data_IF_631845089078
#
_entry.id   IF_631845089078
#
_cell.length_a   1.000
_cell.length_b   1.000
_cell.length_c   1.000
_cell.angle_alpha   90.00
_cell.angle_beta   90.00
_cell.angle_gamma   90.00
#
_symmetry.space_group_name_H-M   'P 1'
#
loop_
_entity.id
_entity.type
_entity.pdbx_description
1 polymer ?
#
# COMPACT_ATOMS: atom_id res chain seq x y z
N UNK A 1 86.55 13.25 -56.47
CA UNK A 1 86.36 12.64 -54.96
C UNK A 1 84.88 13.48 -54.55
N UNK A 2 83.78 12.32 -54.57
CA UNK A 2 82.20 12.70 -54.42
C UNK A 2 82.41 12.73 -53.48
N UNK A 3 81.81 13.39 -52.12
CA UNK A 3 81.51 12.76 -50.87
C UNK A 3 79.64 12.84 -50.79
N UNK A 4 79.33 11.75 -50.58
CA UNK A 4 78.01 11.13 -50.58
C UNK A 4 77.75 11.83 -49.04
N UNK A 5 76.64 12.84 -49.29
CA UNK A 5 75.82 13.29 -47.54
C UNK A 5 74.94 12.10 -47.40
N UNK A 6 74.92 11.64 -46.17
CA UNK A 6 73.79 10.47 -45.40
C UNK A 6 72.70 11.66 -45.00
N UNK A 7 71.80 11.78 -45.32
CA UNK A 7 70.43 12.18 -44.92
C UNK A 7 69.95 11.48 -43.43
N UNK A 8 70.40 12.42 -42.65
CA UNK A 8 69.54 11.68 -41.21
C UNK A 8 68.28 12.36 -41.34
N UNK A 9 67.35 10.72 -41.25
CA UNK A 9 66.33 10.66 -41.33
C UNK A 9 65.99 10.67 -39.75
N UNK A 10 66.01 11.54 -39.05
CA UNK A 10 65.35 11.51 -37.69
C UNK A 10 63.88 11.00 -37.88
N UNK A 11 63.66 9.82 -38.02
CA UNK A 11 61.97 9.38 -37.26
C UNK A 11 61.45 9.89 -36.49
N UNK A 12 60.60 11.18 -36.40
CA UNK A 12 60.16 12.03 -35.29
C UNK A 12 58.81 10.45 -35.18
N UNK A 13 58.47 9.78 -33.44
CA UNK A 13 58.23 9.05 -33.83
C UNK A 13 56.67 9.97 -32.81
N UNK A 14 55.14 9.31 -33.64
CA UNK A 14 54.01 10.22 -33.56
C UNK A 14 54.13 10.58 -32.04
N UNK A 15 53.71 12.05 -32.02
CA UNK A 15 53.78 12.53 -30.67
C UNK A 15 51.97 12.20 -30.40
N UNK A 16 51.91 11.05 -29.81
CA UNK A 16 50.41 10.63 -30.05
C UNK A 16 50.20 10.93 -28.55
N UNK A 17 51.04 11.08 -27.69
CA UNK A 17 50.86 11.87 -25.88
C UNK A 17 51.08 13.30 -25.99
N UNK A 18 50.93 14.05 -26.89
CA UNK A 18 51.39 15.31 -26.88
C UNK A 18 49.95 16.28 -27.83
N UNK A 19 48.53 14.91 -27.76
CA UNK A 19 47.75 15.68 -28.79
C UNK A 19 46.41 16.05 -27.62
N UNK A 20 46.82 17.19 -27.43
CA UNK A 20 45.43 17.75 -26.85
C UNK A 20 44.06 18.02 -27.29
N UNK A 21 43.85 18.11 -28.48
CA UNK A 21 42.99 17.82 -29.52
C UNK A 21 41.62 16.85 -29.27
N UNK A 22 42.45 15.62 -28.81
CA UNK A 22 41.28 14.51 -28.11
C UNK A 22 40.79 14.93 -26.28
N UNK A 23 41.36 15.68 -25.45
CA UNK A 23 40.84 15.47 -24.18
C UNK A 23 39.31 15.63 -23.82
N UNK A 24 38.56 16.13 -24.66
CA UNK A 24 37.23 16.43 -24.97
C UNK A 24 36.77 14.77 -24.63
N UNK A 25 37.02 14.24 -25.38
CA UNK A 25 36.24 12.63 -26.11
C UNK A 25 36.46 11.35 -24.40
N UNK A 26 37.39 11.40 -23.63
CA UNK A 26 37.50 10.77 -22.76
C UNK A 26 36.30 11.36 -21.62
N UNK A 27 36.48 12.89 -21.64
CA UNK A 27 35.45 13.42 -20.48
C UNK A 27 33.99 13.59 -20.61
N UNK A 28 33.50 13.55 -22.34
CA UNK A 28 32.14 12.93 -22.58
C UNK A 28 31.55 11.86 -22.07
N UNK A 29 32.78 10.77 -22.50
CA UNK A 29 32.64 8.88 -22.16
C UNK A 29 32.68 9.05 -20.84
N UNK A 30 33.63 9.41 -20.08
CA UNK A 30 33.25 9.83 -18.20
C UNK A 30 31.97 10.10 -17.92
N UNK A 31 31.65 11.13 -18.43
CA UNK A 31 30.20 11.67 -18.43
C UNK A 31 29.06 11.11 -18.77
N UNK A 32 28.90 10.56 -19.67
CA UNK A 32 27.76 9.40 -20.17
C UNK A 32 28.11 8.21 -19.20
N UNK A 33 29.09 7.81 -18.67
CA UNK A 33 29.03 6.46 -17.59
C UNK A 33 28.63 6.91 -16.54
N UNK A 34 28.47 8.19 -16.05
CA UNK A 34 27.89 8.49 -14.90
C UNK A 34 26.50 8.41 -15.09
N UNK A 35 26.41 9.48 -16.43
CA UNK A 35 24.56 9.31 -16.50
C UNK A 35 24.25 8.19 -16.60
N UNK A 36 24.47 7.37 -17.37
CA UNK A 36 23.93 5.41 -17.57
C UNK A 36 23.92 5.15 -16.05
N UNK A 37 25.06 5.08 -15.27
CA UNK A 37 24.72 4.60 -13.81
C UNK A 37 23.50 5.30 -12.90
N UNK A 38 23.34 6.52 -12.83
CA UNK A 38 22.14 7.13 -12.23
C UNK A 38 21.21 6.72 -13.22
N UNK A 39 20.77 6.69 -14.02
CA UNK A 39 20.26 6.18 -14.94
C UNK A 39 19.18 4.71 -14.46
N UNK A 40 20.53 4.61 -14.15
CA UNK A 40 19.96 3.11 -14.03
C UNK A 40 19.70 2.44 -12.73
N UNK A 41 20.22 3.27 -11.74
CA UNK A 41 20.36 3.50 -10.44
C UNK A 41 18.30 4.08 -10.12
N UNK A 42 17.79 4.92 -10.85
CA UNK A 42 16.69 5.71 -11.09
C UNK A 42 15.48 4.72 -11.63
N UNK A 43 16.10 3.88 -12.36
CA UNK A 43 14.94 2.59 -13.09
C UNK A 43 14.53 1.63 -11.77
N UNK A 44 15.74 0.93 -11.25
CA UNK A 44 15.37 -0.17 -10.49
C UNK A 44 14.68 0.45 -9.21
N UNK A 45 14.99 1.61 -8.90
CA UNK A 45 14.34 2.30 -7.47
C UNK A 45 13.00 2.68 -7.68
N UNK A 46 12.77 3.15 -9.10
CA UNK A 46 11.07 3.58 -9.53
C UNK A 46 10.44 1.80 -9.59
N UNK A 47 10.93 1.09 -10.09
CA UNK A 47 10.48 -0.21 -10.23
C UNK A 47 10.19 -0.71 -8.89
N UNK A 48 11.26 -0.47 -7.94
CA UNK A 48 10.65 -0.78 -6.47
C UNK A 48 9.36 -0.34 -5.77
N UNK A 49 9.26 0.94 -6.07
CA UNK A 49 8.30 2.18 -5.63
C UNK A 49 7.05 1.59 -6.17
N UNK A 50 6.67 1.78 -7.37
CA UNK A 50 6.15 1.25 -8.02
C UNK A 50 4.93 0.12 -7.76
N UNK A 51 6.20 -1.32 -7.61
CA UNK A 51 5.74 -2.59 -7.11
C UNK A 51 5.21 -2.42 -5.17
N UNK A 52 6.06 -1.16 -4.24
CA UNK A 52 5.23 -0.78 -3.24
C UNK A 52 3.94 -0.19 -3.13
N UNK A 53 4.01 0.73 -4.22
CA UNK A 53 2.55 1.46 -4.12
C UNK A 53 1.38 -0.19 -4.37
N UNK A 54 1.94 -0.67 -5.56
CA UNK A 54 0.99 -2.39 -5.98
C UNK A 54 0.84 -2.89 -4.47
N UNK A 55 1.41 -3.36 -3.56
CA UNK A 55 1.59 -4.18 -2.72
C UNK A 55 0.93 -3.51 -1.84
N UNK A 56 0.82 -1.90 -1.45
CA UNK A 56 0.09 -1.21 -0.23
C UNK A 56 -1.37 -1.47 -0.75
N UNK A 57 -1.80 -0.76 -1.80
CA UNK A 57 -3.20 -0.83 -2.47
C UNK A 57 -3.69 -2.58 -2.13
N UNK A 58 -3.01 -3.66 -2.18
CA UNK A 58 -3.32 -5.43 -2.21
C UNK A 58 -3.32 -5.26 -0.89
N UNK A 59 -2.56 -4.63 -0.06
CA UNK A 59 -2.73 -5.06 1.55
C UNK A 59 -4.09 -4.10 2.18
N UNK A 60 -4.22 -2.91 1.61
CA UNK A 60 -5.58 -1.77 2.16
C UNK A 60 -6.66 -2.41 1.91
N UNK A 61 -6.94 -3.57 0.58
CA UNK A 61 -8.12 -4.35 -0.46
C UNK A 61 -8.03 -5.60 1.20
N UNK A 62 -7.17 -5.56 1.07
CA UNK A 62 -7.09 -7.58 2.23
C UNK A 62 -7.54 -7.13 3.73
N UNK A 63 -7.09 -5.81 3.79
CA UNK A 63 -7.22 -5.37 5.49
C UNK A 63 -8.32 -4.96 5.75
N UNK A 64 -9.14 -4.18 4.53
CA UNK A 64 -10.46 -3.95 4.88
C UNK A 64 -11.58 -4.78 4.54
N UNK A 65 -11.19 -6.07 3.86
CA UNK A 65 -11.95 -6.92 3.68
C UNK A 65 -12.09 -8.17 4.31
N UNK A 66 -10.56 -7.95 5.71
CA UNK A 66 -10.92 -8.86 6.68
C UNK A 66 -11.41 -7.96 7.99
N UNK A 67 -11.51 -6.63 7.81
CA UNK A 67 -12.25 -6.36 8.72
C UNK A 67 -13.44 -6.38 9.57
N UNK A 68 -14.85 -6.32 7.77
CA UNK A 68 -15.57 -6.76 8.04
C UNK A 68 -16.20 -7.77 8.10
N UNK A 69 -15.16 -8.57 7.96
CA UNK A 69 -15.57 -10.05 8.77
C UNK A 69 -15.55 -10.37 9.85
N UNK A 70 -15.17 -9.18 10.87
CA UNK A 70 -14.82 -9.51 12.15
C UNK A 70 -16.05 -9.51 12.77
N UNK A 71 -16.51 -10.41 14.22
CA UNK A 71 -15.65 -11.19 14.70
C UNK A 71 -15.13 -12.02 14.48
N UNK A 72 -15.52 -13.21 13.18
CA UNK A 72 -15.38 -14.77 13.23
C UNK A 72 -13.55 -14.12 12.17
N UNK A 73 -12.53 -14.42 13.06
CA UNK A 73 -10.99 -14.55 12.95
C UNK A 73 -11.06 -15.44 11.64
N UNK A 74 -11.26 -16.64 11.34
CA UNK A 74 -11.46 -17.62 9.90
C UNK A 74 -12.05 -17.02 8.77
N UNK A 75 -13.22 -16.49 8.62
CA UNK A 75 -13.75 -15.39 7.56
C UNK A 75 -13.02 -14.60 7.77
N UNK A 76 -12.14 -13.51 8.37
CA UNK A 76 -11.39 -12.24 7.77
C UNK A 76 -10.18 -12.67 7.38
N UNK A 77 -9.56 -13.86 8.06
CA UNK A 77 -8.71 -14.55 7.60
C UNK A 77 -8.66 -14.99 5.41
N UNK A 78 -9.90 -15.48 5.67
CA UNK A 78 -9.76 -16.56 4.23
C UNK A 78 -10.28 -14.71 3.09
N UNK A 79 -11.17 -13.42 3.72
CA UNK A 79 -11.47 -12.47 3.28
C UNK A 79 -9.96 -12.04 2.55
N UNK A 80 -8.50 -11.72 3.63
CA UNK A 80 -7.69 -11.14 3.58
C UNK A 80 -7.27 -11.78 2.54
N UNK A 81 -6.77 -13.16 2.23
CA UNK A 81 -5.99 -14.17 1.37
C UNK A 81 -6.54 -13.97 0.18
N UNK A 82 -7.67 -13.65 -0.23
CA UNK A 82 -8.68 -13.69 -0.93
C UNK A 82 -8.68 -12.38 -2.07
N UNK A 83 -8.85 -11.27 -0.89
CA UNK A 83 -8.61 -10.19 -1.44
C UNK A 83 -6.86 -9.95 -1.99
N UNK A 84 -5.98 -10.44 -1.58
CA UNK A 84 -4.89 -10.03 -1.47
C UNK A 84 -5.13 -10.97 -3.10
N UNK A 85 -5.03 -12.22 -3.18
CA UNK A 85 -4.21 -12.51 -4.45
C UNK A 85 -5.46 -11.73 -5.93
N UNK A 86 -6.11 -11.65 -5.12
CA UNK A 86 -7.25 -10.96 -6.50
C UNK A 86 -6.84 -9.47 -6.94
N UNK A 87 -6.02 -8.77 -6.02
CA UNK A 87 -5.14 -7.67 -6.24
C UNK A 87 -3.73 -7.68 -6.55
N UNK A 88 -3.11 -8.60 -6.19
CA UNK A 88 -1.95 -9.33 -6.32
C UNK A 88 -1.42 -10.81 -6.75
N UNK A 89 -1.89 -11.17 -7.69
CA UNK A 89 -2.15 -12.48 -7.95
C UNK A 89 -0.76 -13.44 -7.77
N UNK A 90 -0.29 -14.97 -7.07
CA UNK A 90 0.56 -15.25 -7.29
C UNK A 90 1.20 -15.97 -8.42
N UNK A 91 0.64 -16.04 -9.42
CA UNK A 91 0.95 -16.69 -10.65
C UNK A 91 2.34 -15.40 -11.52
N UNK A 92 1.65 -14.05 -10.68
CA UNK A 92 2.92 -13.13 -11.20
C UNK A 92 3.98 -12.52 -10.58
N UNK A 93 3.11 -12.68 -8.92
CA UNK A 93 3.89 -12.10 -7.76
C UNK A 93 4.64 -12.84 -6.87
N UNK A 94 4.63 -14.05 -7.44
CA UNK A 94 4.56 -15.27 -5.84
C UNK A 94 3.72 -14.78 -4.27
N UNK A 95 3.68 -15.99 -3.91
CA UNK A 95 3.00 -15.81 -2.71
C UNK A 95 3.33 -14.74 -1.55
N UNK A 96 2.35 -13.77 -1.70
CA UNK A 96 3.24 -12.12 -1.13
C UNK A 96 2.66 -12.12 0.79
N UNK A 97 1.01 -13.01 1.03
CA UNK A 97 0.63 -13.07 1.82
C UNK A 97 0.50 -13.95 2.59
N UNK A 98 1.19 -14.41 3.58
CA UNK A 98 0.84 -15.28 4.51
C UNK A 98 -0.52 -15.53 5.72
N UNK A 99 -1.14 -16.29 6.18
CA UNK A 99 -1.82 -16.16 7.62
C UNK A 99 -1.30 -15.84 8.69
N UNK A 100 0.15 -15.84 8.69
CA UNK A 100 0.58 -15.49 9.82
C UNK A 100 0.80 -13.65 9.88
N UNK A 101 0.89 -13.57 8.44
CA UNK A 101 0.98 -11.96 8.09
C UNK A 101 -0.50 -10.85 8.80
N UNK A 102 -1.04 -11.23 8.77
CA UNK A 102 -2.80 -11.19 9.35
C UNK A 102 -2.54 -11.06 10.87
N UNK A 103 -2.43 -9.99 11.40
CA UNK A 103 -2.66 -9.83 13.22
C UNK A 103 -4.00 -9.05 13.46
N UNK A 104 -4.86 -9.89 14.32
CA UNK A 104 -5.94 -8.93 14.89
C UNK A 104 -5.52 -8.43 15.70
N UNK A 105 -6.31 -7.34 16.71
CA UNK A 105 -6.13 -6.59 17.76
C UNK A 105 -6.93 -5.43 17.51
N UNK A 106 -6.63 -4.60 19.31
CA UNK A 106 -7.77 -3.37 18.86
C UNK A 106 -6.78 -2.02 18.57
N UNK A 107 -7.37 -1.18 17.89
CA UNK A 107 -7.27 0.06 17.60
C UNK A 107 -7.80 0.80 18.24
N UNK A 108 -6.68 1.55 19.19
CA UNK A 108 -6.79 2.71 20.24
C UNK A 108 -7.18 3.64 19.16
N UNK A 109 -8.19 4.57 19.36
CA UNK A 109 -8.72 6.14 18.34
C UNK A 109 -8.04 6.95 19.38
N UNK A 110 -8.03 6.95 20.76
CA UNK A 110 -7.57 7.95 21.33
C UNK A 110 -6.14 8.49 21.23
N UNK A 111 -4.81 7.40 21.66
CA UNK A 111 -3.99 7.17 21.45
C UNK A 111 -3.22 6.66 20.02
N UNK A 112 -4.32 6.36 18.89
CA UNK A 112 -3.59 6.32 17.40
C UNK A 112 -2.98 4.77 17.90
N UNK A 113 -2.52 4.10 18.77
CA UNK A 113 -1.86 2.71 18.91
C UNK A 113 -2.78 1.36 18.27
N UNK A 114 -2.56 0.36 17.79
CA UNK A 114 -2.24 -0.72 17.45
C UNK A 114 -1.93 -1.32 18.83
N UNK A 115 -2.75 -2.29 19.52
CA UNK A 115 -2.19 -3.69 20.61
C UNK A 115 -2.75 -4.74 19.89
N UNK A 116 -1.53 -5.59 18.82
CA UNK A 116 -1.37 -6.61 18.24
C UNK A 116 -2.33 -7.67 19.43
N UNK A 117 -2.90 -8.62 19.56
CA UNK A 117 -4.07 -9.20 20.39
C UNK A 117 -4.55 -8.73 20.86
N UNK A 118 -5.05 -7.42 21.21
CA UNK A 118 -5.45 -6.85 22.29
C UNK A 118 -6.86 -6.74 22.15
N UNK A 119 -7.69 -6.78 23.16
CA UNK A 119 -9.18 -7.52 23.06
C UNK A 119 -9.99 -6.10 23.43
N UNK A 120 -11.18 -5.65 23.36
CA UNK A 120 -12.05 -6.43 21.92
C UNK A 120 -11.36 -6.62 20.49
N UNK A 121 -11.27 -7.28 19.73
CA UNK A 121 -10.63 -7.41 17.99
C UNK A 121 -11.90 -6.12 17.17
N UNK A 122 -11.23 -4.84 17.05
CA UNK A 122 -11.74 -4.31 16.35
C UNK A 122 -10.77 -3.40 15.18
N UNK A 123 -9.43 -4.07 15.23
CA UNK A 123 -8.39 -3.95 13.58
C UNK A 123 -8.20 -5.18 13.23
N UNK A 124 -7.37 -4.87 12.05
CA UNK A 124 -7.13 -5.83 11.62
C UNK A 124 -5.68 -5.39 10.82
N UNK A 125 -4.49 -5.83 10.88
CA UNK A 125 -3.40 -5.30 10.16
C UNK A 125 -2.70 -6.61 9.01
N UNK A 126 -2.57 -6.12 8.02
CA UNK A 126 -1.99 -6.86 7.16
C UNK A 126 -0.85 -6.07 6.53
N UNK A 127 0.56 -7.65 6.40
CA UNK A 127 1.72 -7.31 5.70
C UNK A 127 1.67 -8.21 4.34
N UNK A 128 1.73 -7.49 3.35
CA UNK A 128 2.49 -8.43 2.49
C UNK A 128 3.97 -8.01 1.99
N UNK A 129 4.72 -9.00 1.71
CA UNK A 129 5.99 -9.34 2.15
C UNK A 129 6.45 -9.86 0.33
N UNK A 130 7.56 -9.32 -0.47
CA UNK A 130 8.03 -10.04 -1.14
C UNK A 130 9.54 -10.01 -0.66
N UNK A 131 10.28 -11.33 -0.37
CA UNK A 131 11.74 -11.20 -0.07
C UNK A 131 11.81 -12.77 -0.24
N UNK A 132 13.29 -12.51 -0.31
CA UNK A 132 14.13 -13.70 -0.58
C UNK A 132 13.85 -14.89 0.38
N UNK A 133 13.45 -14.93 1.62
CA UNK A 133 13.14 -15.97 2.35
C UNK A 133 11.54 -16.80 2.11
N UNK A 134 10.76 -15.64 1.10
CA UNK A 134 9.65 -15.97 0.84
C UNK A 134 9.65 -17.06 -1.04
N UNK A 135 10.96 -16.94 -1.00
CA UNK A 135 11.10 -17.01 -2.32
C UNK A 135 10.27 -16.01 -3.68
N UNK A 136 10.20 -14.88 -3.57
CA UNK A 136 9.19 -14.02 -3.97
C UNK A 136 9.76 -12.48 -4.20
N UNK A 137 11.14 -12.31 -3.70
CA UNK A 137 11.99 -11.14 -3.94
C UNK A 137 12.03 -10.55 -5.19
N UNK A 138 11.75 -8.75 -5.24
CA UNK A 138 11.65 -8.17 -6.21
C UNK A 138 13.32 -8.59 -7.31
N UNK A 139 12.87 -9.19 -8.65
CA UNK A 139 14.09 -8.65 -9.21
C UNK A 139 15.16 -7.21 -9.19
N UNK A 140 15.88 -7.21 -9.83
CA UNK A 140 16.60 -5.33 -10.09
C UNK A 140 16.99 -5.93 -11.73
N UNK A 141 16.81 -5.04 -12.22
CA UNK A 141 17.64 -4.88 -13.47
C UNK A 141 18.68 -4.23 -13.83
N UNK A 142 19.05 -3.56 -13.02
CA UNK A 142 21.16 -2.78 -13.51
C UNK A 142 21.36 -2.91 -11.69
N UNK A 143 21.09 -2.96 -10.89
CA UNK A 143 21.82 -3.19 -9.75
C UNK A 143 22.22 -4.31 -9.79
N UNK A 144 21.48 -5.64 -10.53
CA UNK A 144 22.33 -6.97 -10.55
C UNK A 144 23.84 -6.60 -10.86
N UNK A 145 24.37 -5.60 -12.14
CA UNK A 145 25.57 -5.67 -12.33
C UNK A 145 26.99 -5.13 -11.39
N UNK A 146 25.90 -4.56 -10.17
CA UNK A 146 26.72 -4.17 -8.94
C UNK A 146 26.35 -5.23 -7.79
N UNK A 147 25.89 -6.55 -8.09
CA UNK A 147 25.88 -7.70 -7.39
C UNK A 147 24.64 -7.88 -6.15
N UNK A 148 23.91 -6.43 -6.69
CA UNK A 148 22.24 -6.74 -5.73
C UNK A 148 21.52 -7.19 -6.81
N UNK A 149 21.15 -8.50 -6.63
CA UNK A 149 19.94 -9.20 -7.80
C UNK A 149 18.77 -9.23 -7.59
N UNK A 150 17.87 -9.08 -6.52
CA UNK A 150 17.06 -9.01 -5.56
C UNK A 150 16.97 -7.78 -4.75
N UNK A 151 15.86 -7.42 -5.02
CA UNK A 151 15.39 -6.51 -3.42
C UNK A 151 14.06 -7.07 -2.48
N UNK A 152 13.97 -6.96 -1.57
CA UNK A 152 12.92 -7.02 -0.59
C UNK A 152 11.94 -5.56 -0.38
N UNK A 153 10.61 -5.99 -0.77
CA UNK A 153 9.55 -4.85 -0.86
C UNK A 153 8.75 -5.68 0.36
N UNK A 154 8.53 -4.45 1.38
CA UNK A 154 7.12 -5.23 2.27
C UNK A 154 6.24 -3.82 2.13
N UNK A 155 5.09 -3.99 2.21
CA UNK A 155 3.38 -3.34 2.35
C UNK A 155 2.73 -3.46 3.29
N UNK A 156 2.84 -2.19 4.47
CA UNK A 156 1.38 -3.02 5.27
C UNK A 156 0.48 -2.34 5.47
N UNK A 157 -1.19 -2.40 5.85
CA UNK A 157 -2.34 -2.01 6.03
C UNK A 157 -2.66 -2.12 7.31
N UNK A 158 -3.60 -1.23 7.84
CA UNK A 158 -4.35 -1.44 9.59
C UNK A 158 -5.71 -1.06 8.76
N UNK A 159 -7.05 -1.89 8.82
CA UNK A 159 -8.07 -1.38 9.04
C UNK A 159 -9.17 -1.57 10.49
N UNK A 160 -9.70 -0.79 10.81
CA UNK A 160 -10.26 -0.68 12.10
C UNK A 160 -11.81 -0.31 11.88
N UNK A 161 -12.38 -0.92 12.62
CA UNK A 161 -13.83 -1.21 12.75
C UNK A 161 -14.25 0.28 13.88
N UNK A 162 -14.46 1.62 13.48
CA UNK A 162 -15.27 2.41 14.34
C UNK A 162 -16.57 1.84 14.88
N UNK A 163 -16.10 1.09 15.78
CA UNK A 163 -17.81 0.74 16.81
C UNK A 163 -18.07 1.56 17.43
N UNK A 164 -19.42 1.96 16.55
CA UNK A 164 -20.39 2.87 17.79
C UNK A 164 -20.16 3.03 19.30
N UNK A 165 -20.04 3.98 19.82
CA UNK A 165 -19.05 3.93 21.26
C UNK A 165 -20.24 2.72 22.12
N UNK A 166 -21.16 2.52 21.48
CA UNK A 166 -22.62 1.81 22.37
C UNK A 166 -22.29 0.24 22.38
N UNK A 167 -21.75 -0.70 21.48
CA UNK A 167 -21.25 -1.81 21.59
C UNK A 167 -20.27 -2.10 22.97
N UNK A 168 -19.62 -1.17 22.85
CA UNK A 168 -18.14 -1.10 23.84
C UNK A 168 -18.75 -1.34 25.49
N UNK A 169 -19.72 -0.51 25.55
CA UNK A 169 -20.80 -0.13 26.48
C UNK A 169 -21.78 -1.50 27.54
N UNK A 170 -20.96 -2.33 27.35
CA UNK A 170 -21.51 -4.31 27.59
C UNK A 170 -21.83 -4.18 29.32
N UNK A 171 -21.98 -2.49 30.44
CA UNK A 171 -22.20 -2.57 31.49
C UNK A 171 -22.39 -1.00 31.65
N UNK A 172 -23.81 -0.84 31.15
CA UNK A 172 -24.35 0.69 31.90
C UNK A 172 -24.09 1.15 33.05
N UNK A 173 -23.56 0.45 34.03
CA UNK A 173 -23.69 0.88 35.58
C UNK A 173 -22.19 1.03 35.85
N UNK A 174 -20.83 1.57 34.80
CA UNK A 174 -19.80 2.09 34.87
C UNK A 174 -19.86 3.36 34.60
N UNK A 175 -20.91 3.90 34.35
CA UNK A 175 -21.05 5.49 33.64
C UNK A 175 -21.90 6.06 34.37
N UNK A 176 -20.91 7.37 34.57
CA UNK A 176 -22.00 8.45 35.00
C UNK A 176 -23.55 9.18 34.74
N UNK A 177 -24.47 9.55 35.32
CA UNK A 177 -25.63 10.07 34.42
C UNK A 177 -25.03 11.36 33.30
N UNK A 178 -24.21 11.85 33.73
CA UNK A 178 -23.86 13.15 32.79
C UNK A 178 -23.22 12.66 31.44
N UNK A 179 -22.21 11.55 32.00
CA UNK A 179 -21.52 10.62 30.53
C UNK A 179 -22.74 9.97 30.00
N UNK A 180 -23.94 9.14 30.11
CA UNK A 180 -25.03 8.77 29.74
C UNK A 180 -25.46 9.56 28.76
N UNK A 181 -25.50 11.07 29.55
CA UNK A 181 -26.31 12.00 28.84
C UNK A 181 -25.49 12.72 27.75
N UNK A 182 -24.56 12.64 27.74
CA UNK A 182 -23.44 13.33 26.61
C UNK A 182 -23.19 12.32 25.42
N UNK A 183 -23.16 10.86 25.80
CA UNK A 183 -23.24 9.57 25.28
C UNK A 183 -24.56 9.77 23.67
N UNK A 184 -25.75 10.14 24.67
CA UNK A 184 -26.91 10.11 23.98
C UNK A 184 -27.25 11.34 22.96
N UNK A 185 -26.54 12.77 23.65
CA UNK A 185 -26.46 13.71 22.57
C UNK A 185 -25.68 13.33 21.27
N UNK A 186 -24.34 12.87 21.43
CA UNK A 186 -23.48 12.85 20.26
C UNK A 186 -24.30 11.22 19.31
N UNK A 187 -24.93 10.62 19.79
CA UNK A 187 -25.33 9.69 19.20
C UNK A 187 -26.55 10.10 18.26
N UNK A 188 -27.55 11.12 18.56
CA UNK A 188 -28.49 11.90 18.12
C UNK A 188 -27.64 12.42 16.64
N UNK A 189 -26.74 13.08 16.98
CA UNK A 189 -25.62 13.94 16.07
C UNK A 189 -25.10 12.97 14.89
N UNK A 190 -24.34 11.58 15.77
CA UNK A 190 -23.84 10.76 14.31
C UNK A 190 -25.18 9.90 13.33
N UNK A 191 -26.21 10.16 14.69
CA UNK A 191 -27.16 9.29 13.58
C UNK A 191 -27.62 10.08 12.57
N UNK A 192 -27.87 11.57 12.85
CA UNK A 192 -28.23 12.41 11.72
C UNK A 192 -27.19 12.47 10.74
N UNK A 193 -26.07 12.96 10.86
CA UNK A 193 -25.32 12.99 9.99
C UNK A 193 -25.09 11.64 9.11
N UNK A 194 -25.38 9.86 9.53
CA UNK A 194 -25.52 9.11 9.18
C UNK A 194 -26.53 8.87 7.75
N UNK A 195 -27.28 9.52 8.47
CA UNK A 195 -28.33 9.39 7.66
C UNK A 195 -28.77 10.26 6.31
N UNK A 196 -28.23 11.62 6.42
CA UNK A 196 -27.71 12.76 5.65
C UNK A 196 -26.88 12.28 4.82
N UNK A 197 -25.88 11.43 5.03
CA UNK A 197 -24.43 10.77 4.36
C UNK A 197 -24.88 9.69 3.20
N UNK A 198 -25.81 8.76 4.19
CA UNK A 198 -26.44 7.70 3.20
C UNK A 198 -27.82 8.19 2.27
N UNK A 199 -28.42 9.20 2.57
CA UNK A 199 -28.98 9.96 1.59
C UNK A 199 -28.56 10.24 0.55
N UNK A 200 -27.26 11.03 0.77
CA UNK A 200 -26.71 11.80 -0.11
C UNK A 200 -26.12 10.68 -1.14
N UNK A 201 -25.35 9.43 -1.16
CA UNK A 201 -24.69 8.44 -1.40
C UNK A 201 -25.78 7.55 -2.32
N UNK A 202 -26.61 7.32 -1.83
CA UNK A 202 -28.30 6.92 -2.29
C UNK A 202 -28.57 7.44 -3.43
N UNK A 203 -28.93 9.04 -3.79
CA UNK A 203 -29.10 10.12 -4.43
C UNK A 203 -28.04 10.17 -5.59
N UNK A 204 -27.40 9.83 -5.05
CA UNK A 204 -26.55 9.99 -6.21
C UNK A 204 -26.02 8.92 -7.14
N UNK A 205 -26.12 7.50 -6.67
CA UNK A 205 -26.30 6.36 -7.76
C UNK A 205 -27.41 6.13 -8.22
N UNK A 206 -28.70 6.60 -8.07
CA UNK A 206 -29.98 6.18 -8.91
C UNK A 206 -30.05 7.15 -9.82
N UNK A 207 -30.52 6.79 -10.70
CA UNK A 207 -30.59 7.97 -11.90
C UNK A 207 -31.77 8.44 -11.35
N UNK A 208 -32.23 9.81 -11.57
CA UNK A 208 -33.29 10.29 -11.24
C UNK A 208 -34.80 10.31 -12.03
N UNK A 209 -34.70 9.19 -12.83
CA UNK A 209 -35.90 8.83 -13.62
C UNK A 209 -36.66 7.89 -12.99
N UNK A 210 -36.66 7.85 -11.84
CA UNK A 210 -37.26 6.70 -10.77
C UNK A 210 -37.53 7.37 -9.37
N UNK A 211 -38.84 8.29 -9.55
CA UNK A 211 -39.36 8.96 -8.16
C UNK A 211 -39.86 7.31 -6.94
N UNK A 212 -38.59 6.73 -6.48
CA UNK A 212 -39.13 6.29 -5.27
C UNK A 212 -39.83 6.93 -4.07
N UNK A 213 -40.28 6.55 -3.51
CA UNK A 213 -40.97 7.01 -2.45
C UNK A 213 -40.22 6.93 -0.86
N UNK A 214 -40.09 7.45 0.20
CA UNK A 214 -39.42 7.33 1.19
C UNK A 214 -40.00 6.03 1.60
N UNK A 215 -40.78 5.67 1.44
CA UNK A 215 -41.20 4.13 2.26
C UNK A 215 -40.40 2.77 1.14
N UNK A 216 -40.39 2.85 -0.29
CA UNK A 216 -39.86 2.71 -1.34
C UNK A 216 -38.72 2.21 -0.81
N UNK A 217 -37.70 3.04 -0.73
CA UNK A 217 -36.28 3.48 -0.15
C UNK A 217 -36.11 2.69 1.14
N UNK A 218 -36.95 2.78 2.16
CA UNK A 218 -36.62 2.15 3.61
C UNK A 218 -36.72 0.56 3.09
N UNK A 219 -38.00 0.10 2.46
CA UNK A 219 -37.85 -0.92 2.42
C UNK A 219 -36.97 -1.77 1.26
N UNK A 220 -36.03 -0.80 0.49
CA UNK A 220 -35.24 -1.67 -0.32
C UNK A 220 -33.78 -1.34 0.25
N UNK A 221 -33.23 -0.81 1.21
CA UNK A 221 -32.91 -0.83 2.34
C UNK A 221 -32.74 -1.91 3.23
N UNK A 222 -33.94 -2.28 3.89
CA UNK A 222 -34.05 -3.37 4.97
C UNK A 222 -34.08 -4.58 4.23
N UNK A 223 -34.63 -4.94 2.76
CA UNK A 223 -34.48 -6.21 2.11
C UNK A 223 -32.86 -6.15 1.58
N UNK A 224 -31.94 -5.61 1.15
CA UNK A 224 -30.55 -5.55 0.58
C UNK A 224 -29.51 -5.19 1.84
N UNK A 225 -29.68 -4.44 2.32
CA UNK A 225 -28.73 -4.40 3.63
C UNK A 225 -29.11 -4.85 5.48
N UNK A 226 -30.02 -5.80 5.42
CA UNK A 226 -30.43 -5.71 6.58
C UNK A 226 -31.49 -4.79 7.21
N UNK A 227 -32.12 -5.13 8.47
CA UNK A 227 -32.48 -3.78 9.38
C UNK A 227 -31.62 -3.43 10.02
N UNK A 228 -31.48 -1.86 10.01
CA UNK A 228 -30.82 -1.29 11.13
C UNK A 228 -31.15 -2.36 12.29
N UNK A 229 -30.07 -2.52 13.39
CA UNK A 229 -30.71 -2.64 14.69
C UNK A 229 -31.12 -1.68 15.62
N UNK A 230 -32.30 -1.49 15.74
CA UNK A 230 -33.39 -0.86 16.55
C UNK A 230 -32.92 -1.31 17.74
N UNK A 231 -31.61 -1.26 18.54
CA UNK A 231 -31.60 -1.92 20.18
C UNK A 231 -32.61 -1.04 20.75
N UNK A 232 -33.91 -1.79 21.18
CA UNK A 232 -34.45 -1.38 21.90
C UNK A 232 -33.85 -1.46 23.45
#
# INVERSE_FOLDING_TARGET
MTSLGIADRQRRAPSFIRDESGSVLPLVGLFMLVTFVVGAIVIDLGYQEALRSQMTAAADAAALAAVIELPSRSRAVDAALRYAEKNMPDAANGHALFKDDIEFGYWDWTHRSFDSGGKPFNAVRVTLRRSAENGNAAPTFFLHLFGVQEAEVTAQSLAGIVVPLMEYMGDPGLLSEAERKKIAEMREDVEQENKERMWDNVTKRYDYSQKMTADEVEKFLVENYGQPALLK
#
